data_IF_047291536651
#
_entry.id   IF_047291536651
#
_cell.length_a   1.000
_cell.length_b   1.000
_cell.length_c   1.000
_cell.angle_alpha   90.00
_cell.angle_beta   90.00
_cell.angle_gamma   90.00
#
_symmetry.space_group_name_H-M   'P 1'
#
loop_
_entity.id
_entity.type
_entity.pdbx_description
1 polymer ?
#
# COMPACT_ATOMS: atom_id res chain seq x y z
N UNK A 1 -6.73 16.97 -40.85
CA UNK A 1 -7.01 16.88 -39.01
C UNK A 1 -5.57 16.44 -38.79
N UNK A 2 -5.16 16.95 -37.54
CA UNK A 2 -3.70 16.81 -36.93
C UNK A 2 -3.43 16.07 -36.03
N UNK A 3 -1.87 15.08 -36.00
CA UNK A 3 -2.06 14.72 -35.20
C UNK A 3 -1.47 14.57 -33.25
N UNK A 4 -2.79 14.29 -32.68
CA UNK A 4 -2.83 14.50 -31.23
C UNK A 4 -1.68 14.44 -30.84
N UNK A 5 -0.39 14.73 -30.12
CA UNK A 5 0.88 14.12 -28.75
C UNK A 5 0.20 14.23 -28.47
N UNK A 6 0.55 13.05 -27.80
CA UNK A 6 0.19 12.97 -25.93
C UNK A 6 1.21 13.59 -25.06
N UNK A 7 1.12 15.12 -24.70
CA UNK A 7 1.84 15.29 -23.65
C UNK A 7 2.71 14.33 -22.98
N UNK A 8 3.24 13.99 -22.22
CA UNK A 8 3.74 12.97 -21.56
C UNK A 8 3.34 13.68 -19.92
N UNK A 9 2.29 13.65 -19.42
CA UNK A 9 2.25 14.35 -17.69
C UNK A 9 2.90 13.55 -16.69
N UNK A 10 4.22 14.30 -16.29
CA UNK A 10 4.62 13.38 -15.32
C UNK A 10 3.99 13.46 -14.00
N UNK A 11 3.42 11.81 -14.03
CA UNK A 11 3.28 11.73 -12.61
C UNK A 11 4.52 11.91 -11.28
N UNK A 12 4.03 12.79 -10.71
CA UNK A 12 5.36 12.55 -9.83
C UNK A 12 5.01 11.33 -8.84
N UNK A 13 5.30 10.31 -9.23
CA UNK A 13 5.62 9.23 -8.48
C UNK A 13 6.93 9.86 -7.17
N UNK A 14 6.70 9.50 -6.00
CA UNK A 14 7.23 9.71 -5.19
C UNK A 14 8.45 8.61 -5.32
N UNK A 15 9.78 8.90 -5.97
CA UNK A 15 10.59 8.48 -6.43
C UNK A 15 11.68 8.17 -5.44
N UNK A 16 11.09 7.68 -3.79
CA UNK A 16 11.64 7.44 -3.31
C UNK A 16 12.22 6.26 -3.46
N UNK A 17 13.30 5.67 -4.11
CA UNK A 17 14.06 4.47 -4.23
C UNK A 17 14.17 3.30 -2.50
N UNK A 18 13.25 2.73 -2.61
CA UNK A 18 13.51 1.81 -0.92
C UNK A 18 14.43 1.73 -0.59
N UNK A 19 14.73 3.01 0.35
CA UNK A 19 16.19 2.99 0.77
C UNK A 19 16.47 1.16 1.47
N UNK A 20 17.56 0.58 0.25
CA UNK A 20 17.59 -0.76 1.17
C UNK A 20 18.83 -0.40 2.31
N UNK A 21 17.70 -0.85 3.58
CA UNK A 21 18.06 -1.42 4.99
C UNK A 21 18.62 -2.67 4.92
N UNK A 22 19.75 -3.10 5.26
CA UNK A 22 20.30 -4.47 4.99
C UNK A 22 18.77 -5.04 5.98
N UNK A 23 19.70 -6.33 6.64
CA UNK A 23 18.47 -7.06 7.50
C UNK A 23 17.46 -6.47 8.49
N UNK A 24 16.36 -6.62 8.18
CA UNK A 24 15.45 -6.03 8.93
C UNK A 24 15.44 -5.87 10.02
N UNK A 25 15.62 -5.33 11.44
CA UNK A 25 16.22 -5.47 12.68
C UNK A 25 14.88 -6.24 13.40
N UNK A 26 15.39 -7.55 13.76
CA UNK A 26 14.17 -8.07 14.69
C UNK A 26 12.88 -7.16 15.67
N UNK A 27 12.06 -7.14 15.13
CA UNK A 27 11.38 -6.73 16.34
C UNK A 27 11.04 -7.32 17.83
N UNK A 28 11.09 -6.60 18.84
CA UNK A 28 11.09 -7.27 20.06
C UNK A 28 9.90 -8.44 20.16
N UNK A 29 10.31 -9.32 21.14
CA UNK A 29 8.92 -10.19 21.15
C UNK A 29 7.17 -9.51 21.66
N UNK A 30 7.62 -8.41 22.67
CA UNK A 30 6.38 -7.55 22.78
C UNK A 30 5.83 -7.01 21.73
N UNK A 31 6.95 -6.56 20.79
CA UNK A 31 6.32 -5.36 19.78
C UNK A 31 5.83 -6.18 18.62
N UNK A 32 6.02 -7.93 18.29
CA UNK A 32 5.39 -8.59 17.85
C UNK A 32 4.42 -9.09 18.29
N UNK A 33 4.18 -9.12 19.53
CA UNK A 33 2.85 -9.62 20.41
C UNK A 33 1.91 -8.43 19.73
N UNK A 34 2.07 -7.46 20.21
CA UNK A 34 1.52 -6.05 19.89
C UNK A 34 1.17 -5.68 18.24
N UNK A 35 1.66 -6.37 17.70
CA UNK A 35 1.70 -6.04 15.97
C UNK A 35 0.26 -7.24 16.19
N UNK A 36 0.82 -8.33 16.24
CA UNK A 36 -0.33 -9.49 16.10
C UNK A 36 -1.72 -9.17 16.72
N UNK A 37 -1.48 -8.70 18.31
CA UNK A 37 -2.99 -8.41 18.81
C UNK A 37 -3.43 -7.23 17.45
N UNK A 38 -2.97 -6.21 17.38
CA UNK A 38 -3.38 -5.07 15.90
C UNK A 38 -3.93 -5.85 14.73
N UNK A 39 -3.19 -7.01 14.39
CA UNK A 39 -3.54 -7.17 12.68
C UNK A 39 -4.75 -8.50 13.26
N UNK A 40 -4.83 -8.89 14.34
CA UNK A 40 -6.22 -9.90 15.26
C UNK A 40 -8.20 -9.45 14.82
N UNK A 41 -7.86 -7.71 15.11
CA UNK A 41 -8.86 -7.08 14.76
C UNK A 41 -9.86 -7.34 13.20
N UNK A 42 -11.15 -7.11 13.34
CA UNK A 42 -12.09 -7.53 12.24
C UNK A 42 -11.27 -6.34 11.35
N UNK A 43 -11.42 -4.97 11.69
CA UNK A 43 -10.82 -4.03 11.02
C UNK A 43 -9.34 -3.24 11.08
N UNK A 44 -8.15 -4.12 10.62
CA UNK A 44 -7.30 -4.06 11.51
C UNK A 44 -6.37 -2.65 11.14
N UNK A 45 -5.95 -2.06 11.65
CA UNK A 45 -5.11 -0.53 11.19
C UNK A 45 -4.54 -0.53 10.31
N UNK A 46 -3.87 0.42 8.95
CA UNK A 46 -2.96 0.48 7.92
C UNK A 46 -1.75 0.09 8.54
N UNK A 47 -0.59 -0.28 7.51
CA UNK A 47 0.86 -0.72 7.78
C UNK A 47 1.26 0.44 8.29
N UNK A 48 0.92 1.79 8.15
CA UNK A 48 1.17 3.02 8.62
C UNK A 48 1.01 3.41 9.71
N UNK A 49 -0.33 3.41 10.54
CA UNK A 49 -0.54 2.93 11.82
C UNK A 49 0.46 2.74 12.35
N UNK A 50 0.51 1.21 12.02
CA UNK A 50 0.64 0.18 13.05
C UNK A 50 2.57 0.61 13.31
N UNK A 51 2.88 1.02 12.14
CA UNK A 51 4.43 1.18 12.30
C UNK A 51 4.72 2.64 12.92
N UNK A 52 3.43 3.42 13.22
CA UNK A 52 3.93 4.87 14.12
C UNK A 52 3.36 4.33 15.55
N UNK A 53 2.75 3.24 15.65
CA UNK A 53 2.14 2.89 17.00
C UNK A 53 3.60 2.14 17.76
N UNK A 54 4.03 1.22 16.74
CA UNK A 54 5.76 0.74 17.54
C UNK A 54 7.04 1.50 17.08
N UNK A 55 6.75 2.86 16.67
CA UNK A 55 7.64 3.43 16.33
C UNK A 55 9.23 2.87 15.44
N UNK A 56 8.55 2.05 14.26
CA UNK A 56 9.48 1.44 13.71
C UNK A 56 9.00 1.92 12.21
N UNK A 57 9.84 1.59 11.23
CA UNK A 57 9.29 1.73 9.72
C UNK A 57 8.26 0.96 9.14
N UNK A 58 7.78 1.21 8.36
CA UNK A 58 6.28 0.59 7.34
C UNK A 58 7.30 -0.88 6.98
N UNK A 59 8.48 -0.72 6.32
CA UNK A 59 9.08 -1.66 5.62
C UNK A 59 8.91 -3.30 6.92
N UNK A 60 9.59 -2.73 7.54
CA UNK A 60 9.60 -3.97 9.22
C UNK A 60 8.47 -3.80 9.19
N UNK A 61 7.65 -3.68 9.25
CA UNK A 61 5.97 -3.97 10.18
C UNK A 61 5.54 -4.92 8.69
N UNK A 62 5.52 -4.41 6.93
CA UNK A 62 5.25 -5.49 6.26
C UNK A 62 6.14 -6.66 5.94
N UNK A 63 7.13 -6.33 6.53
CA UNK A 63 8.27 -7.64 6.29
C UNK A 63 7.84 -8.88 7.67
N UNK A 64 7.21 -8.30 8.78
CA UNK A 64 6.98 -9.09 9.41
C UNK A 64 5.74 -9.87 9.44
N UNK A 65 4.99 -9.18 9.23
CA UNK A 65 3.35 -9.82 8.66
C UNK A 65 3.10 -10.69 7.38
N UNK A 66 4.60 -10.24 6.35
CA UNK A 66 4.35 -11.48 5.15
C UNK A 66 4.75 -12.99 5.74
N UNK A 67 6.36 -12.54 6.46
CA UNK A 67 7.11 -13.63 6.95
C UNK A 67 6.83 -14.64 8.30
N UNK A 68 6.03 -13.77 9.20
CA UNK A 68 5.60 -14.48 10.58
C UNK A 68 4.47 -14.63 10.74
N UNK A 69 3.77 -14.00 10.41
CA UNK A 69 1.82 -14.02 10.22
C UNK A 69 1.25 -14.25 9.61
N UNK A 70 2.24 -14.79 8.45
CA UNK A 70 1.18 -14.98 6.93
C UNK A 70 0.08 -14.78 6.84
N UNK A 71 0.07 -12.98 7.35
CA UNK A 71 -1.62 -12.48 7.27
C UNK A 71 -1.50 -11.36 5.92
N UNK A 72 -2.78 -11.74 4.64
CA UNK A 72 -2.52 -10.69 3.88
C UNK A 72 -2.70 -9.31 4.35
N UNK A 73 -2.18 -8.35 4.39
CA UNK A 73 -2.31 -7.31 4.48
C UNK A 73 -3.44 -6.88 2.89
N UNK A 74 -4.83 -6.94 3.14
CA UNK A 74 -5.47 -6.55 2.18
C UNK A 74 -5.14 -4.45 1.90
N UNK A 75 -4.62 -4.25 0.88
CA UNK A 75 -4.10 -2.99 0.46
C UNK A 75 -5.51 -2.66 -0.19
N UNK A 76 -6.10 -1.19 0.41
CA UNK A 76 -7.39 -1.15 0.05
C UNK A 76 -7.57 -0.51 -1.91
N UNK A 77 -8.22 -1.59 -2.58
CA UNK A 77 -8.38 -0.68 -3.30
C UNK A 77 -8.47 0.15 -4.16
N UNK A 78 -7.65 0.77 -5.24
CA UNK A 78 -7.78 2.10 -5.69
C UNK A 78 -8.94 2.15 -6.59
N UNK A 79 -9.96 2.86 -6.07
CA UNK A 79 -11.00 2.49 -6.59
C UNK A 79 -11.06 4.06 -7.36
N UNK A 80 -11.13 3.68 -8.78
CA UNK A 80 -10.63 5.21 -9.74
C UNK A 80 -12.77 5.31 -9.43
N UNK A 81 -12.98 6.52 -9.29
CA UNK A 81 -14.22 6.48 -9.55
C UNK A 81 -14.23 7.15 -11.07
N UNK A 82 -15.49 6.39 -11.71
CA UNK A 82 -15.02 6.10 -13.12
C UNK A 82 -16.72 7.48 -12.99
N UNK A 83 -16.43 8.71 -14.49
CA UNK A 83 -17.66 9.46 -14.78
C UNK A 83 -18.44 8.57 -15.22
N UNK A 84 -19.70 8.90 -15.53
CA UNK A 84 -20.55 8.37 -15.98
C UNK A 84 -20.59 8.42 -17.67
N UNK A 85 -19.50 9.46 -18.11
CA UNK A 85 -19.26 9.98 -19.49
C UNK A 85 -18.23 8.82 -19.83
N UNK A 86 -17.29 8.55 -19.04
CA UNK A 86 -16.47 7.33 -19.14
C UNK A 86 -17.28 5.87 -19.57
N UNK A 87 -18.19 5.85 -18.56
CA UNK A 87 -19.00 4.45 -18.94
C UNK A 87 -19.73 4.47 -20.27
N UNK A 88 -20.43 5.97 -20.51
CA UNK A 88 -21.02 5.39 -22.01
C UNK A 88 -20.24 5.45 -22.79
N UNK A 89 -19.65 5.96 -23.15
CA UNK A 89 -18.46 5.86 -23.87
C UNK A 89 -17.71 4.84 -24.20
N UNK A 90 -17.45 3.70 -23.05
CA UNK A 90 -17.14 2.60 -22.83
C UNK A 90 -17.81 0.78 -23.60
N UNK A 91 -19.17 1.56 -23.38
CA UNK A 91 -20.30 0.72 -24.20
C UNK A 91 -21.17 1.26 -25.45
N UNK A 92 -20.37 2.06 -26.00
CA UNK A 92 -20.82 2.12 -27.25
C UNK A 92 -19.41 2.11 -28.19
N UNK A 93 -18.28 1.42 -27.85
CA UNK A 93 -17.99 0.86 -28.41
C UNK A 93 -17.18 -1.11 -28.38
N UNK A 94 -18.26 -1.63 -27.64
CA UNK A 94 -18.69 -2.98 -27.70
C UNK A 94 -19.77 -3.31 -28.30
#
# INVERSE_FOLDING_TARGET
ISRIKNSKLGSMQNNAKPKRSGRPSKLKKSDLQKLDKMTSKPDPPTQASMAKALNVSQQVVSYQLKQKLKKKCHKKPKCHHLSERSVQIRRQRS
#
